data_IF_670166232138
#
_entry.id   IF_670166232138
#
_cell.length_a   1.000
_cell.length_b   1.000
_cell.length_c   1.000
_cell.angle_alpha   90.00
_cell.angle_beta   90.00
_cell.angle_gamma   90.00
#
_symmetry.space_group_name_H-M   'P 1'
#
loop_
_entity.id
_entity.type
_entity.pdbx_description
1 polymer ?
#
# COMPACT_ATOMS: atom_id res chain seq x y z
N UNK A 1 -20.28 10.83 8.59
CA UNK A 1 -20.65 9.07 8.78
C UNK A 1 -20.56 9.15 7.21
N UNK A 2 -21.69 9.99 6.18
CA UNK A 2 -21.63 9.73 4.97
C UNK A 2 -20.17 9.84 4.26
N UNK A 3 -19.33 10.35 4.87
CA UNK A 3 -18.04 10.41 3.53
C UNK A 3 -16.93 9.27 4.09
N UNK A 4 -17.05 8.47 5.56
CA UNK A 4 -16.98 7.18 6.06
C UNK A 4 -17.41 6.00 5.36
N UNK A 5 -18.45 6.15 4.54
CA UNK A 5 -19.52 5.14 3.58
C UNK A 5 -19.30 4.90 2.48
N UNK A 6 -18.62 6.23 1.88
CA UNK A 6 -17.34 6.57 0.61
C UNK A 6 -16.37 6.15 0.18
N UNK A 7 -15.24 5.83 1.60
CA UNK A 7 -14.22 5.33 1.42
C UNK A 7 -13.85 3.98 1.42
N UNK A 8 -12.95 3.77 0.07
CA UNK A 8 -12.36 2.08 0.32
C UNK A 8 -12.12 1.97 1.96
N UNK A 9 -11.85 0.68 1.98
CA UNK A 9 -11.32 0.12 2.83
C UNK A 9 -10.21 0.41 3.36
N UNK A 10 -9.07 0.40 2.52
CA UNK A 10 -7.64 0.71 2.76
C UNK A 10 -8.05 2.08 3.63
N UNK A 11 -8.16 3.47 2.51
CA UNK A 11 -8.27 4.38 2.83
C UNK A 11 -9.03 4.82 3.97
N UNK A 12 -9.75 3.45 4.46
CA UNK A 12 -10.88 4.04 6.00
C UNK A 12 -9.59 3.53 6.64
N UNK A 13 -8.90 2.39 6.60
CA UNK A 13 -7.74 1.72 7.82
C UNK A 13 -6.83 3.58 8.09
N UNK A 14 -6.29 3.62 6.37
CA UNK A 14 -4.81 4.58 6.96
C UNK A 14 -5.77 6.53 7.66
N UNK A 15 -6.80 6.26 7.40
CA UNK A 15 -7.57 7.49 7.62
C UNK A 15 -7.55 7.46 8.97
N UNK A 16 -8.00 6.45 9.37
CA UNK A 16 -7.98 5.75 11.32
C UNK A 16 -7.03 5.70 11.91
N UNK A 17 -5.84 5.20 11.07
CA UNK A 17 -4.74 4.99 11.79
C UNK A 17 -4.17 6.39 12.08
N UNK A 18 -4.05 7.29 10.96
CA UNK A 18 -4.00 8.78 11.14
C UNK A 18 -4.23 9.37 12.46
N UNK A 19 -5.49 9.17 12.54
CA UNK A 19 -6.60 10.12 13.31
C UNK A 19 -5.98 9.42 15.28
N UNK A 20 -5.62 8.18 14.97
CA UNK A 20 -4.92 7.21 15.89
C UNK A 20 -4.09 8.04 16.70
N UNK A 21 -2.96 8.45 15.59
CA UNK A 21 -1.87 8.61 16.20
C UNK A 21 -1.69 10.26 16.84
N UNK A 22 -2.70 11.00 16.32
CA UNK A 22 -3.49 12.34 16.92
C UNK A 22 -4.06 12.50 17.76
N UNK A 23 -5.03 11.57 17.88
CA UNK A 23 -5.98 11.77 18.86
C UNK A 23 -6.95 10.26 18.94
N UNK A 24 -6.15 9.44 20.21
CA UNK A 24 -6.80 8.42 20.57
C UNK A 24 -8.60 8.21 20.56
N UNK A 25 -8.74 9.72 21.40
CA UNK A 25 -10.00 9.53 21.89
C UNK A 25 -11.30 9.73 20.56
N UNK A 26 -10.71 10.42 19.97
CA UNK A 26 -11.16 11.01 18.31
C UNK A 26 -11.27 9.42 17.61
N UNK A 27 -10.24 8.63 17.50
CA UNK A 27 -10.21 7.64 17.35
C UNK A 27 -11.52 6.58 17.32
N UNK A 28 -11.45 6.61 18.57
CA UNK A 28 -12.75 5.42 19.26
C UNK A 28 -13.85 5.67 18.88
N UNK A 29 -14.61 7.18 18.69
CA UNK A 29 -15.62 7.73 18.35
C UNK A 29 -15.98 7.27 16.76
N UNK A 30 -15.30 7.35 15.61
CA UNK A 30 -15.23 7.35 14.95
C UNK A 30 -15.23 5.73 14.29
N UNK A 31 -14.57 4.67 14.89
CA UNK A 31 -14.82 3.38 15.13
C UNK A 31 -16.07 3.07 15.88
N UNK A 32 -16.67 3.89 16.74
CA UNK A 32 -18.05 3.70 16.95
C UNK A 32 -19.07 3.88 16.11
N UNK A 33 -18.72 4.55 14.86
CA UNK A 33 -19.67 4.85 13.84
C UNK A 33 -19.67 3.95 12.40
N UNK A 34 -18.90 3.47 12.23
CA UNK A 34 -18.87 1.64 11.85
C UNK A 34 -19.24 0.63 11.99
N UNK A 35 -20.10 0.44 11.19
CA UNK A 35 -20.67 -1.49 11.25
C UNK A 35 -19.58 -2.27 11.73
N UNK A 36 -20.46 -3.54 12.08
CA UNK A 36 -19.35 -4.61 12.92
C UNK A 36 -18.87 -5.15 11.68
N UNK A 37 -19.37 -5.12 10.28
CA UNK A 37 -18.52 -5.89 9.33
C UNK A 37 -16.95 -4.96 9.37
N UNK A 38 -17.47 -3.57 8.34
CA UNK A 38 -16.52 -2.93 8.09
C UNK A 38 -15.21 -2.78 9.47
N UNK A 39 -15.43 -2.37 10.31
CA UNK A 39 -14.86 -2.20 11.59
C UNK A 39 -14.13 -3.91 12.52
N UNK A 40 -14.46 -4.61 11.79
CA UNK A 40 -13.78 -6.00 11.63
C UNK A 40 -12.67 -5.95 10.25
N UNK A 41 -13.13 -5.90 9.54
CA UNK A 41 -11.87 -5.41 8.29
C UNK A 41 -11.37 -4.66 8.30
N UNK A 42 -11.38 -3.20 8.77
CA UNK A 42 -10.21 -2.10 8.93
C UNK A 42 -9.35 -2.70 10.09
N UNK A 43 -9.80 -3.40 11.15
CA UNK A 43 -8.88 -4.06 12.24
C UNK A 43 -7.95 -5.16 11.73
N UNK A 44 -8.39 -5.89 10.76
CA UNK A 44 -7.54 -6.79 10.24
C UNK A 44 -6.30 -5.95 9.35
N UNK A 45 -6.50 -5.00 8.50
CA UNK A 45 -5.83 -4.34 7.52
C UNK A 45 -4.97 -3.64 8.89
N UNK A 46 -5.21 -2.98 9.83
CA UNK A 46 -4.73 -2.39 10.96
C UNK A 46 -3.31 -3.25 11.39
N UNK A 47 -3.68 -4.31 11.32
CA UNK A 47 -2.15 -5.34 11.87
C UNK A 47 -0.98 -5.27 11.02
N UNK A 48 -1.44 -5.05 9.53
CA UNK A 48 0.43 -4.71 9.07
C UNK A 48 1.07 -3.57 9.11
N UNK A 49 2.29 -3.35 8.91
CA UNK A 49 3.06 -2.34 8.77
C UNK A 49 2.48 -1.54 7.66
N UNK A 50 2.56 -0.06 8.00
CA UNK A 50 2.20 0.84 6.62
C UNK A 50 3.38 0.87 5.53
N UNK A 51 3.99 0.39 5.72
CA UNK A 51 5.85 0.31 4.64
C UNK A 51 5.30 -0.89 3.69
N UNK A 52 4.39 -2.02 3.88
CA UNK A 52 4.40 -3.34 3.58
C UNK A 52 3.36 -3.65 2.38
N UNK A 53 3.49 -4.17 1.64
CA UNK A 53 2.07 -4.64 0.34
C UNK A 53 0.54 -5.17 1.58
N UNK A 54 0.79 -5.45 2.54
CA UNK A 54 -0.53 -5.73 3.56
C UNK A 54 -0.26 -4.65 3.93
N UNK A 55 -0.39 -3.42 4.22
CA UNK A 55 -0.51 -2.09 5.00
C UNK A 55 -1.01 -1.49 3.19
N UNK A 56 -0.58 -1.39 2.06
CA UNK A 56 -1.07 -0.85 1.12
C UNK A 56 -2.10 -1.59 0.33
N UNK A 57 -2.59 -2.76 0.86
CA UNK A 57 -3.80 -3.40 0.21
C UNK A 57 -5.21 -3.42 0.59
N UNK A 58 -6.21 -3.11 -0.44
CA UNK A 58 -7.36 -3.52 0.07
C UNK A 58 -8.09 -5.01 -0.03
N UNK A 59 -8.73 -5.35 0.62
CA UNK A 59 -9.68 -6.64 0.28
C UNK A 59 -10.85 -6.48 -0.33
N UNK A 60 -11.10 -6.03 -1.15
CA UNK A 60 -11.91 -5.51 -2.13
C UNK A 60 -11.73 -5.91 -3.28
N UNK A 61 -11.41 -7.31 -3.57
CA UNK A 61 -11.36 -8.25 -4.65
C UNK A 61 -11.98 -8.94 -5.24
N UNK A 62 -12.32 -9.46 -6.42
CA UNK A 62 -13.03 -10.68 -6.83
C UNK A 62 -11.69 -11.95 -6.53
N UNK A 63 -12.70 -12.93 -6.03
CA UNK A 63 -12.33 -14.13 -6.29
C UNK A 63 -13.31 -15.33 -6.36
N UNK A 64 -12.54 -16.60 -7.51
CA UNK A 64 -13.96 -17.39 -8.25
C UNK A 64 -12.89 -18.71 -7.78
N UNK A 65 -13.53 -20.11 -7.92
CA UNK A 65 -13.38 -21.20 -7.72
C UNK A 65 -13.21 -21.75 -9.28
N UNK A 66 -11.88 -22.85 -9.67
CA UNK A 66 -11.76 -23.44 -10.73
C UNK A 66 -12.63 -23.99 -11.18
N UNK A 67 -13.27 -24.64 -10.44
CA UNK A 67 -14.20 -25.45 -10.83
C UNK A 67 -16.10 -24.80 -11.32
N UNK A 68 -15.79 -23.46 -11.33
CA UNK A 68 -17.04 -23.04 -12.00
C UNK A 68 -16.69 -22.55 -13.56
N UNK A 69 -18.06 -22.28 -13.76
CA UNK A 69 -18.30 -21.99 -15.39
C UNK A 69 -18.26 -20.34 -15.33
N UNK A 70 -18.11 -20.17 -17.06
CA UNK A 70 -18.23 -19.00 -17.26
C UNK A 70 -19.28 -17.94 -16.74
N UNK A 71 -20.60 -18.80 -17.24
CA UNK A 71 -21.91 -18.65 -16.49
C UNK A 71 -21.85 -17.97 -15.65
N UNK A 72 -21.29 -18.96 -14.57
CA UNK A 72 -21.77 -18.78 -13.03
C UNK A 72 -20.90 -17.21 -12.25
N UNK A 73 -19.64 -17.67 -13.05
CA UNK A 73 -18.39 -16.19 -12.67
C UNK A 73 -19.25 -14.82 -12.57
N UNK A 74 -20.00 -14.71 -14.31
CA UNK A 74 -20.66 -13.80 -14.84
C UNK A 74 -21.94 -13.54 -14.34
N UNK A 75 -22.75 -14.31 -13.17
CA UNK A 75 -23.75 -14.20 -12.57
C UNK A 75 -22.82 -13.98 -11.11
N UNK A 76 -21.90 -14.07 -10.74
CA UNK A 76 -21.37 -13.92 -9.28
C UNK A 76 -20.83 -12.13 -9.27
N UNK A 77 -20.50 -12.22 -10.70
CA UNK A 77 -19.09 -10.56 -10.82
C UNK A 77 -20.89 -9.88 -10.55
N UNK A 78 -21.56 -9.96 -11.07
CA UNK A 78 -23.10 -8.79 -11.17
C UNK A 78 -23.78 -8.77 -9.95
N UNK A 79 -23.58 -9.22 -8.73
CA UNK A 79 -23.74 -9.48 -7.84
C UNK A 79 -22.24 -8.91 -6.58
N UNK A 80 -21.22 -9.32 -7.09
CA UNK A 80 -20.09 -8.51 -6.13
C UNK A 80 -19.55 -7.29 -6.35
N UNK A 81 -19.60 -6.82 -7.95
CA UNK A 81 -18.84 -5.94 -8.82
C UNK A 81 -19.33 -4.39 -8.01
N UNK A 82 -20.38 -4.31 -7.34
CA UNK A 82 -20.78 -3.26 -6.39
C UNK A 82 -19.90 -2.65 -5.22
N UNK A 83 -19.41 -4.06 -4.80
CA UNK A 83 -18.29 -3.90 -3.67
C UNK A 83 -16.91 -4.30 -3.74
N UNK A 84 -16.17 -4.38 -5.03
CA UNK A 84 -15.17 -4.68 -5.42
C UNK A 84 -14.44 -3.13 -5.77
N UNK A 85 -12.86 -3.51 -5.45
CA UNK A 85 -12.01 -2.12 -6.39
C UNK A 85 -12.12 -2.10 -7.46
N UNK A 86 -11.82 -3.49 -8.22
CA UNK A 86 -12.27 -3.84 -9.73
C UNK A 86 -12.56 -5.02 -9.87
N UNK A 87 -12.98 -5.31 -11.03
CA UNK A 87 -13.46 -5.82 -11.90
C UNK A 87 -12.94 -6.49 -13.23
N UNK A 88 -11.41 -5.66 -13.36
CA UNK A 88 -11.16 -6.31 -14.45
C UNK A 88 -10.26 -7.18 -14.52
N UNK A 89 -9.93 -7.42 -13.42
CA UNK A 89 -9.10 -9.21 -13.05
C UNK A 89 -9.60 -10.14 -11.59
N UNK A 90 -9.78 -11.08 -12.51
CA UNK A 90 -10.87 -12.39 -11.22
C UNK A 90 -9.65 -13.10 -10.82
N UNK A 91 -9.40 -12.87 -9.57
CA UNK A 91 -8.64 -14.47 -8.98
C UNK A 91 -9.37 -15.67 -9.05
N UNK A 92 -8.12 -16.52 -9.17
CA UNK A 92 -8.99 -18.02 -9.26
C UNK A 92 -7.92 -18.98 -8.18
N UNK A 93 -8.89 -19.09 -7.15
CA UNK A 93 -8.60 -19.48 -5.77
C UNK A 93 -9.02 -20.95 -5.35
N UNK A 94 -8.48 -22.25 -4.65
CA UNK A 94 -8.61 -23.11 -4.60
C UNK A 94 -9.86 -23.25 -3.40
N UNK A 95 -10.11 -24.62 -2.53
CA UNK A 95 -11.02 -24.39 -1.75
C UNK A 95 -10.25 -24.05 -0.45
N UNK A 96 -8.74 -24.39 0.04
CA UNK A 96 -8.30 -23.12 0.62
C UNK A 96 -7.48 -21.66 0.83
N UNK A 97 -8.57 -20.87 -0.23
CA UNK A 97 -8.22 -19.38 -0.32
C UNK A 97 -6.67 -19.19 -1.22
N UNK A 98 -5.94 -20.39 -1.56
CA UNK A 98 -4.80 -20.63 -2.10
C UNK A 98 -4.60 -20.10 -3.52
N UNK A 99 -4.00 -18.72 -3.95
CA UNK A 99 -4.01 -18.48 -5.46
C UNK A 99 -3.41 -19.23 -6.15
N UNK A 100 -4.07 -19.55 -7.63
CA UNK A 100 -4.19 -20.58 -8.51
C UNK A 100 -3.86 -19.85 -9.26
N UNK A 101 -4.40 -18.62 -10.23
CA UNK A 101 -4.41 -17.83 -11.40
C UNK A 101 -5.14 -16.66 -11.25
N UNK A 102 -5.27 -16.37 -12.48
CA UNK A 102 -5.70 -14.85 -12.87
C UNK A 102 -7.06 -15.19 -14.43
N UNK A 103 -8.09 -14.54 -14.53
CA UNK A 103 -8.73 -13.99 -15.56
C UNK A 103 -9.06 -12.52 -15.74
N UNK A 104 -8.51 -12.34 -16.38
CA UNK A 104 -9.66 -10.58 -17.15
C UNK A 104 -10.85 -10.95 -17.69
N UNK A 105 -11.74 -9.87 -17.04
CA UNK A 105 -13.12 -9.95 -17.32
C UNK A 105 -13.26 -9.95 -19.09
N UNK A 106 -12.24 -9.59 -19.80
CA UNK A 106 -12.23 -9.61 -21.24
C UNK A 106 -12.09 -11.76 -21.20
N UNK A 107 -11.59 -12.12 -20.74
CA UNK A 107 -11.70 -13.69 -21.31
C UNK A 107 -12.83 -14.34 -21.38
N UNK A 108 -13.28 -13.78 -19.80
CA UNK A 108 -14.67 -14.21 -18.83
C UNK A 108 -15.66 -14.00 -20.26
N UNK A 109 -16.04 -12.88 -21.50
CA UNK A 109 -16.74 -12.06 -22.41
C UNK A 109 -16.76 -13.19 -23.30
N UNK A 110 -15.19 -13.52 -23.49
CA UNK A 110 -15.00 -14.42 -25.05
C UNK A 110 -15.21 -15.61 -24.84
N UNK A 111 -15.09 -15.92 -23.90
CA UNK A 111 -15.42 -17.75 -23.72
C UNK A 111 -16.66 -17.99 -23.86
N UNK A 112 -16.62 -19.40 -24.03
CA UNK A 112 -18.20 -20.28 -23.86
C UNK A 112 -18.71 -19.77 -22.42
N UNK A 113 -20.10 -19.90 -22.57
CA UNK A 113 -20.64 -19.47 -21.29
C UNK A 113 -20.42 -21.11 -20.35
N UNK A 114 -20.03 -21.92 -21.04
CA UNK A 114 -20.39 -23.33 -20.29
C UNK A 114 -18.59 -24.01 -20.24
N UNK A 115 -17.72 -22.89 -20.67
CA UNK A 115 -16.16 -22.98 -20.50
C UNK A 115 -16.05 -23.06 -18.75
N UNK A 116 -15.14 -24.17 -18.57
CA UNK A 116 -14.96 -23.81 -16.33
C UNK A 116 -13.47 -22.92 -16.66
N UNK A 117 -13.77 -22.29 -15.62
CA UNK A 117 -12.43 -21.21 -15.21
C UNK A 117 -10.80 -21.91 -15.22
N UNK A 118 -10.95 -23.39 -15.03
CA UNK A 118 -10.03 -24.15 -15.20
C UNK A 118 -9.20 -24.19 -16.41
N UNK A 119 -9.81 -23.90 -17.25
CA UNK A 119 -9.70 -24.52 -18.32
C UNK A 119 -9.30 -22.64 -19.26
N UNK A 120 -8.99 -21.72 -18.98
CA UNK A 120 -9.11 -20.63 -19.32
C UNK A 120 -8.27 -19.51 -18.24
N UNK A 121 -8.07 -19.73 -16.96
CA UNK A 121 -6.93 -19.35 -16.19
C UNK A 121 -5.91 -19.19 -16.85
N UNK A 122 -4.99 -17.91 -16.50
CA UNK A 122 -3.38 -17.69 -16.73
C UNK A 122 -3.06 -18.27 -15.23
N UNK A 123 -2.20 -19.33 -14.84
CA UNK A 123 -2.02 -20.12 -14.12
C UNK A 123 -0.28 -18.89 -13.61
N UNK A 124 0.47 -18.76 -14.45
CA UNK A 124 1.54 -17.26 -14.21
C UNK A 124 1.16 -16.25 -13.73
N UNK A 125 0.64 -15.92 -12.13
CA UNK A 125 0.39 -14.97 -12.00
C UNK A 125 1.46 -14.62 -10.79
N UNK A 126 2.07 -13.36 -11.29
CA UNK A 126 2.89 -12.48 -10.34
C UNK A 126 2.30 -11.47 -8.34
N UNK A 127 2.30 -11.62 -8.03
CA UNK A 127 1.98 -11.46 -6.32
C UNK A 127 3.00 -11.28 -5.47
N UNK A 128 2.57 -10.48 -4.40
CA UNK A 128 3.31 -10.28 -3.66
C UNK A 128 2.92 -11.04 -2.03
N UNK A 129 3.86 -10.95 -1.32
CA UNK A 129 3.63 -11.37 -0.31
C UNK A 129 3.00 -10.28 0.92
N UNK A 130 2.68 -9.67 2.22
CA UNK A 130 1.48 -8.90 2.74
C UNK A 130 2.73 -8.29 3.49
N UNK A 131 3.92 -9.13 3.71
CA UNK A 131 5.31 -8.75 4.57
C UNK A 131 6.67 -8.35 2.94
N UNK A 132 5.98 -7.85 2.03
CA UNK A 132 6.98 -7.30 0.99
C UNK A 132 6.97 -5.29 1.17
N UNK A 133 8.19 -5.08 1.02
CA UNK A 133 8.44 -3.67 0.82
C UNK A 133 7.58 -2.98 0.07
N UNK A 134 7.28 -1.88 0.31
CA UNK A 134 6.38 -0.68 -0.48
C UNK A 134 6.99 -0.48 -1.50
N UNK A 135 8.27 -0.35 -1.86
CA UNK A 135 9.43 -0.22 -2.91
C UNK A 135 9.31 -1.21 -3.82
N UNK A 136 9.51 -2.59 -3.51
CA UNK A 136 9.69 -3.20 -4.10
C UNK A 136 7.79 -4.06 -5.03
N UNK A 137 6.84 -3.52 -4.18
CA UNK A 137 5.42 -3.56 -4.67
C UNK A 137 5.62 -2.52 -6.06
N UNK A 138 5.70 -1.15 -5.52
CA UNK A 138 5.93 -0.46 -6.91
C UNK A 138 6.82 -0.90 -7.49
N UNK A 139 8.10 -1.14 -7.79
CA UNK A 139 9.11 -1.68 -8.51
C UNK A 139 8.39 -2.68 -9.76
N UNK A 140 7.65 -3.69 -8.57
CA UNK A 140 7.34 -5.02 -9.69
C UNK A 140 6.19 -3.95 -10.30
N UNK A 141 5.18 -3.15 -9.89
CA UNK A 141 4.12 -2.64 -11.01
C UNK A 141 4.61 -2.44 -11.84
N UNK A 142 5.55 -1.42 -11.88
CA UNK A 142 6.33 -0.03 -13.13
C UNK A 142 7.05 -1.07 -13.97
N UNK A 143 7.86 -2.27 -13.42
CA UNK A 143 8.29 -3.21 -14.41
C UNK A 143 7.52 -4.15 -15.45
N UNK A 144 6.25 -4.77 -14.49
CA UNK A 144 5.83 -5.23 -15.60
C UNK A 144 4.32 -4.44 -16.10
N UNK A 145 4.05 -3.26 -16.03
CA UNK A 145 2.43 -2.66 -16.00
C UNK A 145 1.72 -3.22 -15.70
N UNK A 146 1.98 -3.14 -14.51
CA UNK A 146 0.69 -3.85 -13.83
C UNK A 146 -0.60 -2.67 -13.25
N UNK A 147 -1.29 -2.87 -13.44
CA UNK A 147 -2.23 -1.99 -12.67
C UNK A 147 -3.45 -2.12 -11.62
N UNK A 148 -2.81 -3.55 -11.07
CA UNK A 148 -3.32 -4.41 -10.05
C UNK A 148 -2.36 -5.60 -9.45
N UNK A 149 -2.32 -5.55 -8.42
CA UNK A 149 -1.02 -6.86 -8.10
C UNK A 149 -1.89 -7.57 -6.60
N UNK A 150 -2.02 -8.81 -6.64
CA UNK A 150 -2.31 -9.59 -5.88
C UNK A 150 -0.81 -10.09 -4.63
N UNK A 151 -2.07 -10.02 -3.42
CA UNK A 151 -1.05 -10.05 -2.05
C UNK A 151 -1.57 -11.19 -1.77
N UNK A 152 -0.68 -12.18 -1.10
CA UNK A 152 -0.98 -13.43 -0.47
C UNK A 152 -0.49 -13.30 0.47
N UNK A 153 -0.56 -14.10 1.78
CA UNK A 153 -0.14 -14.41 3.13
C UNK A 153 0.80 -15.84 2.89
N UNK A 154 1.46 -15.86 4.36
CA UNK A 154 2.01 -17.18 4.19
C UNK A 154 2.11 -18.58 3.84
N UNK A 155 0.16 -18.59 3.86
CA UNK A 155 0.53 -20.31 3.03
C UNK A 155 0.18 -20.04 1.86
N UNK A 156 -0.05 -18.93 0.94
CA UNK A 156 0.05 -19.00 -0.08
C UNK A 156 -1.99 -18.60 -0.58
N UNK A 157 -2.83 -18.05 0.81
CA UNK A 157 -3.83 -17.46 0.11
C UNK A 157 -3.85 -16.24 0.07
N UNK A 158 -4.89 -15.59 -0.97
CA UNK A 158 -5.23 -14.80 -1.44
C UNK A 158 -6.02 -14.01 -0.73
N UNK A 159 -5.32 -12.59 -0.03
CA UNK A 159 -5.87 -11.65 1.16
C UNK A 159 -6.13 -10.39 0.73
N UNK A 160 -5.80 -9.75 -0.29
CA UNK A 160 -5.95 -8.59 -0.61
C UNK A 160 -4.92 -8.32 -2.38
N UNK A 161 -5.39 -6.92 -2.72
CA UNK A 161 -4.55 -6.91 -3.52
C UNK A 161 -4.46 -5.42 -3.54
N UNK A 162 -3.09 -4.61 -4.36
CA UNK A 162 -2.35 -3.10 -4.35
C UNK A 162 -2.99 -2.76 -5.83
N UNK A 163 -3.44 -1.64 -5.76
CA UNK A 163 -3.95 -0.74 -7.15
C UNK A 163 -2.36 -0.13 -7.31
N UNK A 164 -2.76 0.52 -8.66
CA UNK A 164 -1.91 1.55 -9.02
C UNK A 164 -1.99 2.70 -8.08
N UNK A 165 -3.03 3.41 -8.28
CA UNK A 165 -3.37 4.85 -7.49
C UNK A 165 -2.43 4.89 -6.49
N UNK A 166 -2.61 3.59 -5.70
CA UNK A 166 -2.02 3.74 -3.72
C UNK A 166 -0.30 3.25 -4.10
N UNK A 167 0.11 2.72 -5.08
CA UNK A 167 1.41 2.87 -5.85
C UNK A 167 1.88 4.15 -6.01
N UNK A 168 1.31 5.06 -6.70
CA UNK A 168 1.53 6.33 -7.08
C UNK A 168 2.14 7.39 -6.36
N UNK A 169 1.39 6.56 -4.96
CA UNK A 169 1.01 7.71 -3.89
C UNK A 169 2.55 7.35 -3.13
N UNK A 170 2.90 6.19 -2.93
CA UNK A 170 4.13 5.68 -2.29
C UNK A 170 5.19 5.81 -3.32
N UNK A 171 5.18 6.15 -4.34
CA UNK A 171 5.89 6.34 -5.31
C UNK A 171 5.98 8.47 -4.96
N UNK A 172 5.46 8.79 -4.66
CA UNK A 172 5.54 10.05 -4.73
C UNK A 172 6.14 10.59 -3.10
N UNK A 173 5.78 9.70 -1.75
CA UNK A 173 6.11 9.53 -0.69
C UNK A 173 7.58 9.11 -0.41
N UNK A 174 8.04 8.14 -1.22
CA UNK A 174 9.65 8.11 -1.48
C UNK A 174 10.28 8.66 -1.83
N UNK A 175 9.86 9.26 -3.11
CA UNK A 175 10.88 10.39 -3.85
C UNK A 175 11.14 11.73 -2.71
N UNK A 176 9.80 11.96 -2.18
CA UNK A 176 10.27 13.23 -1.60
C UNK A 176 10.86 12.75 0.15
N UNK A 177 11.09 11.66 0.64
CA UNK A 177 11.79 11.09 1.51
C UNK A 177 13.13 10.95 1.31
N UNK A 178 13.44 10.21 -0.55
CA UNK A 178 15.31 10.60 -0.80
C UNK A 178 15.65 11.79 -0.83
N UNK A 179 14.74 13.18 -1.30
CA UNK A 179 14.93 14.47 -1.65
C UNK A 179 15.61 15.07 -0.36
N UNK A 180 14.21 14.73 0.62
CA UNK A 180 14.94 14.83 2.01
C UNK A 180 16.17 14.75 2.59
N UNK A 181 16.63 13.19 2.93
CA UNK A 181 17.86 12.32 2.91
C UNK A 181 18.99 13.10 1.75
N UNK A 182 19.10 13.43 0.71
CA UNK A 182 19.51 13.96 0.09
C UNK A 182 19.95 15.29 0.78
N UNK A 183 19.29 16.35 0.94
CA UNK A 183 19.16 17.47 1.48
C UNK A 183 19.45 17.72 2.84
N UNK A 184 20.25 16.63 3.65
CA UNK A 184 20.60 16.23 4.93
C UNK A 184 19.51 16.84 5.78
N UNK A 185 18.27 17.30 5.48
CA UNK A 185 16.75 17.65 5.72
C UNK A 185 16.13 16.70 6.86
N UNK A 186 16.52 16.29 8.27
CA UNK A 186 15.50 14.94 8.63
C UNK A 186 14.69 15.81 9.18
N UNK A 187 13.09 15.80 8.40
CA UNK A 187 11.99 16.12 8.63
C UNK A 187 11.41 14.94 8.57
N UNK A 188 11.15 14.46 9.44
CA UNK A 188 9.66 13.18 9.27
C UNK A 188 8.44 13.94 9.58
N UNK A 189 7.49 13.52 8.28
CA UNK A 189 6.15 13.54 8.26
C UNK A 189 5.77 15.03 8.09
N UNK A 190 7.13 15.99 7.73
CA UNK A 190 6.09 17.89 7.22
C UNK A 190 6.30 17.74 5.50
N UNK A 191 4.20 17.62 5.19
CA UNK A 191 4.77 17.76 3.76
C UNK A 191 5.36 19.81 3.63
N UNK A 192 6.48 19.75 2.97
CA UNK A 192 7.08 20.97 2.87
C UNK A 192 6.02 22.19 2.85
N UNK A 193 4.94 21.95 1.86
CA UNK A 193 4.29 23.29 1.59
C UNK A 193 3.40 23.75 2.96
N UNK A 194 3.18 22.61 4.10
CA UNK A 194 2.38 23.02 4.91
C UNK A 194 3.45 23.04 6.17
N UNK A 195 4.89 23.09 6.22
CA UNK A 195 5.85 23.38 7.04
C UNK A 195 6.07 24.81 7.53
N UNK A 196 6.05 25.42 8.74
CA UNK A 196 6.02 26.50 9.27
C UNK A 196 7.41 26.69 8.94
N UNK A 197 8.00 28.19 8.54
CA UNK A 197 9.26 28.40 8.20
C UNK A 197 10.29 28.20 9.41
N UNK A 198 9.83 28.12 10.74
CA UNK A 198 10.48 28.16 12.40
C UNK A 198 11.24 26.27 11.98
N UNK A 199 9.90 25.56 11.91
CA UNK A 199 10.23 24.23 12.24
C UNK A 199 11.17 23.43 10.82
N UNK A 200 11.08 23.99 9.76
CA UNK A 200 12.43 24.37 8.47
C UNK A 200 13.74 24.63 8.60
N UNK A 201 13.25 25.46 9.81
CA UNK A 201 14.76 26.27 10.39
C UNK A 201 14.92 25.76 11.31
N UNK A 202 14.44 24.73 12.20
CA UNK A 202 14.89 23.78 13.11
C UNK A 202 15.24 22.74 12.80
N UNK A 203 15.06 21.99 11.78
CA UNK A 203 15.23 20.67 11.37
C UNK A 203 16.86 21.10 10.09
N UNK A 204 17.25 22.16 9.84
CA UNK A 204 18.13 22.38 9.32
C UNK A 204 19.27 22.87 9.97
N UNK A 205 18.73 23.70 11.26
CA UNK A 205 20.08 24.20 11.89
C UNK A 205 20.37 23.28 13.05
N UNK A 206 20.14 22.29 13.29
CA UNK A 206 20.56 20.76 13.87
C UNK A 206 21.81 20.50 13.08
N UNK A 207 21.52 20.07 11.86
CA UNK A 207 22.80 19.42 10.78
C UNK A 207 23.68 20.52 10.58
N UNK A 208 23.31 21.80 10.40
CA UNK A 208 24.60 22.82 10.41
C UNK A 208 25.27 22.89 11.76
N UNK A 209 24.99 22.60 13.13
CA UNK A 209 25.77 23.10 13.99
C UNK A 209 26.92 21.98 14.27
N UNK A 210 26.24 20.53 14.03
CA UNK A 210 27.16 19.66 13.78
C UNK A 210 28.57 19.97 12.78
N UNK A 211 27.99 20.41 11.22
CA UNK A 211 28.86 20.64 10.41
C UNK A 211 30.05 22.09 10.82
N UNK A 212 29.64 22.86 11.62
CA UNK A 212 30.17 23.70 12.35
C UNK A 212 31.69 23.82 13.29
N UNK A 213 30.53 22.75 14.31
CA UNK A 213 31.54 21.58 15.37
C UNK A 213 32.70 20.88 14.31
N UNK A 214 32.19 20.07 13.67
CA UNK A 214 33.25 19.34 12.59
C UNK A 214 34.24 20.12 12.18
N UNK A 215 33.55 21.16 11.43
CA UNK A 215 34.53 22.17 11.00
C UNK A 215 35.66 22.70 11.99
N UNK A 216 35.53 23.61 12.99
CA UNK A 216 36.54 23.78 14.08
C UNK A 216 36.82 22.71 14.56
N UNK A 217 36.86 21.48 14.63
CA UNK A 217 37.47 20.56 14.94
C UNK A 217 39.17 20.27 14.31
N UNK A 218 38.32 20.24 12.82
CA UNK A 218 39.11 19.99 11.52
C UNK A 218 40.00 21.25 11.37
N UNK A 219 39.60 22.53 11.62
CA UNK A 219 40.36 23.36 11.64
C UNK A 219 41.65 23.73 12.50
N UNK A 220 41.09 23.16 13.71
CA UNK A 220 42.18 23.25 15.03
C UNK A 220 43.27 21.85 14.58
N UNK A 221 42.79 20.69 14.10
CA UNK A 221 43.88 20.32 13.94
C UNK A 221 44.88 20.15 12.88
N UNK A 222 44.34 21.02 11.63
CA UNK A 222 45.23 21.38 10.36
C UNK A 222 46.01 22.79 10.83
N UNK A 223 45.52 23.74 12.43
CA UNK A 223 46.63 24.91 13.14
C UNK A 223 47.68 23.86 13.77
N UNK A 224 47.40 22.82 13.91
CA UNK A 224 48.28 21.92 15.01
C UNK A 224 49.46 21.40 14.38
N UNK A 225 48.97 21.30 12.93
CA UNK A 225 50.13 20.70 11.99
C UNK A 225 50.57 21.82 11.01
N UNK A 226 50.64 23.14 11.21
CA UNK A 226 51.21 23.76 10.19
C UNK A 226 52.46 24.21 11.26
N UNK A 227 51.92 23.73 12.91
CA UNK A 227 53.19 24.59 14.19
C UNK A 227 54.17 23.57 13.96
N UNK A 228 54.51 22.25 13.01
CA UNK A 228 55.41 21.43 13.06
C UNK A 228 56.07 21.17 11.54
N UNK A 229 56.06 22.14 10.71
CA UNK A 229 55.72 22.52 9.40
C UNK A 229 56.63 23.88 9.60
#
# INVERSE_FOLDING_TARGET
REILEELSLDDLADALQAVRKEDPAYFQRLKDLLDPRTRAEVEALARYEEDEAGGLMTPEYVAVREGMTVEEVLRFLRRAAPDAETIYYIYVVDEKGRLKGVLSLRDLIVADPRTRVAEILNPKVVYVRTDTDQEEVARLMADYDFTVLPVVDEEGRLVGIVTVDDVLDVLEAEATEDIHKLGAVDVPDLVYSEAGPVALWLARVRWLVILILTGMVTSSILQGFESVL
#
